data_IF_600410509787
#
_entry.id   IF_600410509787
#
_cell.length_a   1.000
_cell.length_b   1.000
_cell.length_c   1.000
_cell.angle_alpha   90.00
_cell.angle_beta   90.00
_cell.angle_gamma   90.00
#
_symmetry.space_group_name_H-M   'P 1'
#
loop_
_entity.id
_entity.type
_entity.pdbx_description
1 polymer ?
#
# COMPACT_ATOMS: atom_id res chain seq x y z
N UNK A 1 20.07 -25.71 54.79
CA UNK A 1 20.20 -26.40 53.44
C UNK A 1 18.46 -26.65 52.88
N UNK A 2 19.09 -25.56 51.51
CA UNK A 2 17.70 -25.58 50.30
C UNK A 2 18.04 -23.67 49.94
N UNK A 3 18.57 -23.81 48.99
CA UNK A 3 19.02 -22.15 48.41
C UNK A 3 17.32 -22.31 47.49
N UNK A 4 16.88 -21.19 46.71
CA UNK A 4 15.66 -20.88 46.09
C UNK A 4 16.20 -20.37 45.25
N UNK A 5 16.14 -20.62 44.07
CA UNK A 5 16.88 -20.58 42.90
C UNK A 5 15.73 -20.38 41.92
N UNK A 6 16.24 -18.83 41.37
CA UNK A 6 15.43 -18.26 40.40
C UNK A 6 15.32 -18.73 39.08
N UNK A 7 14.28 -19.90 38.74
CA UNK A 7 14.04 -20.15 37.49
C UNK A 7 13.61 -18.55 36.57
N UNK A 8 14.24 -18.37 35.42
CA UNK A 8 14.02 -17.39 34.28
C UNK A 8 12.96 -18.15 33.64
N UNK A 9 11.89 -18.03 33.24
CA UNK A 9 11.19 -18.83 32.21
C UNK A 9 11.32 -17.86 30.87
N UNK A 10 11.58 -18.55 29.91
CA UNK A 10 12.09 -18.45 29.10
C UNK A 10 11.22 -19.03 27.92
N UNK A 11 11.12 -18.02 26.41
CA UNK A 11 10.63 -18.42 25.17
C UNK A 11 9.14 -18.15 25.29
N UNK A 12 9.25 -17.15 24.22
CA UNK A 12 7.99 -17.28 22.97
C UNK A 12 6.67 -17.03 22.95
N UNK A 13 6.11 -15.99 23.42
CA UNK A 13 4.26 -15.20 22.84
C UNK A 13 4.02 -15.63 21.45
N UNK A 14 4.03 -16.38 20.16
CA UNK A 14 3.78 -16.12 18.76
C UNK A 14 2.76 -14.81 19.49
N UNK A 15 3.58 -13.67 18.02
CA UNK A 15 2.69 -12.54 17.48
C UNK A 15 1.49 -13.02 17.41
N UNK A 16 -0.11 -13.60 18.15
CA UNK A 16 -1.12 -14.12 17.16
C UNK A 16 -1.18 -12.90 16.26
N UNK A 17 -1.46 -13.51 15.04
CA UNK A 17 -2.07 -12.70 14.32
C UNK A 17 -3.40 -11.93 14.49
N UNK A 18 -3.23 -10.34 14.40
CA UNK A 18 -4.92 -9.81 14.98
C UNK A 18 -5.50 -10.19 13.23
N UNK A 19 -6.26 -10.80 12.91
CA UNK A 19 -7.28 -10.36 11.93
C UNK A 19 -7.78 -9.16 11.51
N UNK A 20 -7.11 -8.07 10.71
CA UNK A 20 -7.53 -7.07 10.69
C UNK A 20 -8.67 -7.51 10.36
N UNK A 21 -10.07 -7.85 10.53
CA UNK A 21 -11.54 -8.06 10.99
C UNK A 21 -12.50 -6.55 10.01
N UNK A 22 -11.96 -6.55 9.04
CA UNK A 22 -12.54 -5.84 8.01
C UNK A 22 -14.46 -5.78 8.57
N UNK A 23 -14.88 -4.73 8.75
CA UNK A 23 -16.65 -4.85 9.02
C UNK A 23 -17.58 -5.43 7.69
N UNK A 24 -17.89 -6.63 8.36
CA UNK A 24 -18.74 -6.51 6.92
C UNK A 24 -20.21 -6.50 7.52
N UNK A 25 -21.19 -5.49 6.34
CA UNK A 25 -21.92 -5.38 6.03
C UNK A 25 -23.46 -5.21 7.42
N UNK A 26 -23.36 -3.81 8.17
CA UNK A 26 -24.63 -3.74 8.73
C UNK A 26 -24.93 -2.78 8.64
N UNK A 27 -26.39 -3.42 7.67
CA UNK A 27 -27.37 -2.04 6.31
C UNK A 27 -28.32 -1.25 7.76
N UNK A 28 -27.62 -0.29 8.14
CA UNK A 28 -28.44 1.21 8.98
C UNK A 28 -28.79 2.52 8.15
N UNK A 29 -29.84 2.64 7.90
CA UNK A 29 -30.49 3.75 7.09
C UNK A 29 -29.82 5.39 7.74
N UNK A 30 -28.26 5.58 7.03
CA UNK A 30 -27.96 6.60 7.58
C UNK A 30 -27.10 6.46 6.33
N UNK A 31 -26.15 8.03 5.60
CA UNK A 31 -25.23 7.44 4.53
C UNK A 31 -23.93 7.09 4.97
N UNK A 32 -24.02 5.69 4.65
CA UNK A 32 -22.93 4.49 5.20
C UNK A 32 -21.58 4.92 3.79
N UNK A 33 -20.78 5.60 3.81
CA UNK A 33 -19.45 5.87 3.10
C UNK A 33 -18.72 4.59 3.56
N UNK A 34 -18.71 3.62 2.84
CA UNK A 34 -17.48 2.77 2.78
C UNK A 34 -16.59 2.83 2.32
N UNK A 35 -15.67 3.13 3.02
CA UNK A 35 -14.21 3.12 2.87
C UNK A 35 -13.76 2.05 2.47
N UNK A 36 -13.34 2.25 0.84
CA UNK A 36 -12.28 0.80 0.61
C UNK A 36 -11.11 1.22 0.47
N UNK A 37 -10.54 0.06 0.99
CA UNK A 37 -8.72 0.54 1.09
C UNK A 37 -7.93 -0.75 0.11
N UNK A 38 -7.48 -0.32 -0.73
CA UNK A 38 -6.65 -0.99 -1.49
C UNK A 38 -5.15 -1.00 -0.98
N UNK A 39 -3.84 -1.95 -1.69
CA UNK A 39 -2.86 -1.69 -1.26
C UNK A 39 -2.05 -1.07 -2.22
N UNK A 40 -1.06 -0.26 -2.33
CA UNK A 40 -0.49 0.10 -3.34
C UNK A 40 1.16 0.10 -2.91
N UNK A 41 1.59 -0.60 -3.38
CA UNK A 41 3.34 -1.26 -3.20
C UNK A 41 4.21 -0.17 -4.07
N UNK A 42 4.76 0.46 -2.73
CA UNK A 42 5.42 2.20 -2.86
C UNK A 42 6.68 1.85 -3.24
N UNK A 43 8.19 2.35 -4.03
CA UNK A 43 9.39 2.25 -3.69
C UNK A 43 9.91 3.38 -2.51
N UNK A 44 10.77 2.40 -2.36
CA UNK A 44 11.62 2.86 -0.74
C UNK A 44 12.48 3.71 -1.48
N UNK A 45 12.69 5.20 -0.79
CA UNK A 45 13.20 6.62 -0.88
C UNK A 45 15.03 6.48 -0.87
N UNK A 46 15.50 5.54 -0.13
CA UNK A 46 16.67 4.66 0.38
C UNK A 46 17.18 4.08 -1.17
N UNK A 47 16.24 3.49 -1.97
CA UNK A 47 16.39 2.49 -3.30
C UNK A 47 16.38 3.32 -4.17
N UNK A 48 15.70 3.78 -4.10
CA UNK A 48 15.29 5.03 -5.59
C UNK A 48 16.43 5.92 -5.54
N UNK A 49 16.44 6.92 -4.50
CA UNK A 49 18.21 7.52 -4.37
C UNK A 49 19.04 7.66 -4.75
N UNK A 50 19.70 5.73 -3.86
CA UNK A 50 21.06 5.41 -3.84
C UNK A 50 21.29 4.29 -5.11
N UNK A 51 20.46 3.67 -5.79
CA UNK A 51 20.35 2.49 -6.22
C UNK A 51 19.61 2.70 -7.46
N UNK A 52 19.09 3.98 -7.96
CA UNK A 52 17.84 4.30 -8.83
C UNK A 52 17.04 3.00 -8.99
N UNK A 53 16.39 2.24 -7.96
CA UNK A 53 15.23 1.84 -7.88
C UNK A 53 14.18 1.88 -8.17
N UNK A 54 13.15 1.14 -8.62
CA UNK A 54 11.94 1.98 -8.95
C UNK A 54 10.80 0.71 -8.48
N UNK A 55 9.53 0.98 -8.11
CA UNK A 55 8.81 0.02 -8.23
C UNK A 55 7.62 0.27 -8.99
N UNK A 56 6.99 -0.63 -10.29
CA UNK A 56 6.24 -0.35 -10.94
C UNK A 56 4.99 -1.45 -10.57
N UNK A 57 3.83 -1.20 -11.61
CA UNK A 57 2.66 -1.87 -10.93
C UNK A 57 2.33 -0.95 -9.60
N UNK A 58 1.82 -2.21 -8.89
CA UNK A 58 1.84 -1.75 -7.23
C UNK A 58 0.56 -1.77 -6.73
N UNK A 59 -0.81 -1.79 -7.73
CA UNK A 59 -1.82 -1.95 -7.13
C UNK A 59 -2.26 -3.45 -6.41
N UNK A 60 -2.40 -3.42 -5.16
CA UNK A 60 -3.48 -4.84 -4.73
C UNK A 60 -4.89 -4.85 -4.24
N UNK A 61 -5.83 -5.42 -5.30
CA UNK A 61 -7.00 -5.11 -5.19
C UNK A 61 -7.09 -5.54 -3.86
N UNK A 62 -8.61 -5.37 -3.12
CA UNK A 62 -9.10 -5.33 -2.14
C UNK A 62 -8.88 -7.03 -2.13
N UNK A 63 -9.94 -7.62 -2.88
CA UNK A 63 -10.04 -9.28 -2.43
C UNK A 63 -8.71 -10.05 -3.22
N UNK A 64 -8.27 -9.77 -3.52
CA UNK A 64 -6.68 -10.29 -4.22
C UNK A 64 -6.06 -11.46 -2.83
N UNK A 65 -5.81 -12.24 -3.18
CA UNK A 65 -5.42 -13.26 -2.15
C UNK A 65 -5.01 -14.33 -2.29
N UNK A 66 -3.86 -13.96 -3.94
CA UNK A 66 -2.73 -14.52 -4.23
C UNK A 66 -1.31 -13.85 -3.61
N UNK A 67 -0.06 -14.43 -3.76
CA UNK A 67 1.32 -14.05 -3.21
C UNK A 67 1.47 -12.52 -3.75
N UNK A 68 1.61 -11.63 -2.95
CA UNK A 68 1.70 -10.47 -3.46
C UNK A 68 3.50 -10.51 -4.00
N UNK A 69 3.43 -10.13 -5.14
CA UNK A 69 4.95 -9.89 -6.22
C UNK A 69 5.03 -7.95 -5.91
N UNK A 70 6.44 -7.77 -6.09
CA UNK A 70 6.82 -6.53 -6.33
C UNK A 70 7.58 -6.60 -7.23
N UNK A 71 7.41 -6.10 -8.60
CA UNK A 71 7.74 -5.47 -9.46
C UNK A 71 8.92 -4.38 -9.66
N UNK A 72 10.27 -4.82 -9.79
CA UNK A 72 11.18 -4.00 -9.47
C UNK A 72 11.81 -3.71 -10.70
N UNK A 73 12.54 -2.37 -10.54
CA UNK A 73 12.54 -1.72 -11.99
C UNK A 73 13.82 -1.37 -11.54
N UNK A 74 15.25 -1.46 -12.49
CA UNK A 74 16.42 -1.72 -12.41
C UNK A 74 17.29 -0.23 -13.07
N UNK A 75 16.95 1.35 -13.19
CA UNK A 75 17.23 2.41 -14.09
C UNK A 75 19.07 2.61 -14.35
N UNK A 76 19.62 1.85 -12.84
CA UNK A 76 20.86 1.84 -12.99
C UNK A 76 21.64 1.32 -14.00
N UNK A 77 23.08 1.82 -13.75
CA UNK A 77 24.08 0.44 -15.12
C UNK A 77 24.59 -0.81 -14.34
N UNK A 78 24.11 -0.64 -12.94
CA UNK A 78 24.83 -1.64 -12.02
C UNK A 78 23.84 -2.65 -11.45
N UNK A 79 24.46 -3.87 -11.43
CA UNK A 79 23.62 -4.80 -11.36
C UNK A 79 23.16 -4.70 -9.64
N UNK A 80 21.92 -4.84 -9.27
CA UNK A 80 21.40 -4.62 -7.78
C UNK A 80 20.59 -6.25 -7.43
N UNK A 81 21.98 -6.32 -6.25
CA UNK A 81 20.86 -8.06 -6.26
C UNK A 81 20.34 -7.86 -4.61
N UNK A 82 19.07 -8.60 -5.20
CA UNK A 82 18.08 -9.11 -4.21
C UNK A 82 18.75 -10.36 -3.22
N UNK A 83 18.31 -10.01 -1.68
CA UNK A 83 18.43 -11.70 -1.29
C UNK A 83 17.25 -11.58 -0.18
N UNK A 84 16.85 -12.75 0.27
CA UNK A 84 16.15 -13.22 1.02
C UNK A 84 16.08 -12.26 2.36
N UNK A 85 14.89 -11.40 2.51
CA UNK A 85 15.37 -10.40 3.85
C UNK A 85 15.02 -9.30 3.49
N UNK A 86 15.53 -9.23 2.51
CA UNK A 86 15.47 -7.18 2.33
C UNK A 86 14.65 -6.83 1.75
N UNK A 87 14.46 -5.42 2.07
CA UNK A 87 13.18 -4.71 2.13
C UNK A 87 13.11 -3.96 1.48
N UNK A 88 12.64 -4.65 -0.02
CA UNK A 88 12.73 -4.06 -1.32
C UNK A 88 11.15 -2.64 -1.79
N UNK A 89 10.35 -2.87 -0.77
CA UNK A 89 9.45 -2.45 -1.27
C UNK A 89 8.38 -1.64 0.25
N UNK A 90 6.96 -1.41 0.04
CA UNK A 90 6.67 -0.73 1.23
C UNK A 90 5.37 -0.60 0.90
N UNK A 91 4.20 -0.96 1.67
CA UNK A 91 2.66 -1.16 0.95
C UNK A 91 2.51 0.05 1.90
N UNK A 92 1.41 0.36 1.15
CA UNK A 92 0.72 2.19 1.60
C UNK A 92 -1.17 1.38 1.52
N UNK A 93 -1.52 1.77 2.74
CA UNK A 93 -2.84 1.53 2.55
C UNK A 93 -3.79 2.31 2.10
N UNK A 94 -4.46 2.35 0.84
CA UNK A 94 -4.78 4.13 0.59
C UNK A 94 -6.23 3.77 0.35
N UNK A 95 -6.83 4.93 0.62
CA UNK A 95 -8.44 5.35 0.82
C UNK A 95 -9.02 5.70 -0.87
N UNK A 96 -9.83 4.38 -1.04
CA UNK A 96 -10.51 4.33 -2.06
C UNK A 96 -12.20 4.47 -2.16
N UNK A 97 -12.93 4.78 -3.17
CA UNK A 97 -14.22 4.78 -3.32
C UNK A 97 -14.44 3.90 -4.41
N UNK A 98 -15.87 3.15 -4.69
CA UNK A 98 -16.37 2.26 -5.69
C UNK A 98 -17.70 3.44 -6.03
N UNK A 99 -17.40 4.39 -7.20
CA UNK A 99 -18.69 5.15 -7.51
C UNK A 99 -19.52 4.43 -8.77
N UNK A 100 -20.84 4.34 -8.29
CA UNK A 100 -21.20 4.21 -9.91
C UNK A 100 -20.67 5.02 -10.74
N UNK A 101 -20.78 4.41 -12.40
CA UNK A 101 -20.21 5.27 -13.49
C UNK A 101 -21.72 5.38 -13.91
N UNK A 102 -21.74 7.41 -14.36
CA UNK A 102 -23.18 8.01 -14.88
C UNK A 102 -22.54 8.56 -16.13
N UNK A 103 -23.26 8.22 -17.38
CA UNK A 103 -22.59 8.75 -18.49
C UNK A 103 -23.52 9.91 -18.79
N UNK A 104 -22.81 11.17 -18.93
CA UNK A 104 -23.47 12.28 -19.30
C UNK A 104 -23.16 12.94 -20.77
N UNK A 105 -23.90 13.72 -21.35
CA UNK A 105 -23.59 14.85 -22.60
C UNK A 105 -22.59 15.25 -22.42
N UNK A 106 -22.37 16.26 -21.45
CA UNK A 106 -21.54 16.92 -21.04
C UNK A 106 -21.18 17.71 -19.72
N UNK A 107 -19.75 17.91 -19.23
CA UNK A 107 -19.23 18.15 -17.84
C UNK A 107 -19.79 19.42 -17.38
N UNK A 108 -19.31 19.85 -16.20
CA UNK A 108 -19.51 21.13 -15.35
C UNK A 108 -17.84 22.08 -16.00
N UNK A 109 -18.03 23.12 -16.09
CA UNK A 109 -17.04 24.19 -16.03
C UNK A 109 -16.03 24.36 -15.41
N UNK A 110 -14.73 24.18 -15.61
CA UNK A 110 -13.83 24.36 -14.20
C UNK A 110 -12.69 25.37 -14.75
N UNK A 111 -12.55 26.14 -13.68
CA UNK A 111 -11.38 27.08 -14.06
C UNK A 111 -10.16 26.47 -14.63
N UNK A 112 -9.48 25.11 -14.19
CA UNK A 112 -8.80 24.56 -14.96
C UNK A 112 -8.69 23.98 -16.73
N UNK A 113 -10.09 23.64 -16.55
CA UNK A 113 -11.06 23.27 -17.96
C UNK A 113 -10.18 22.23 -18.62
N UNK A 114 -10.13 21.77 -20.26
CA UNK A 114 -8.59 21.47 -20.83
C UNK A 114 -7.26 21.46 -20.21
N UNK A 115 -6.86 22.12 -19.45
CA UNK A 115 -5.47 21.89 -19.02
C UNK A 115 -4.84 21.56 -18.36
N UNK A 116 -3.92 20.62 -19.12
CA UNK A 116 -2.71 19.38 -18.32
C UNK A 116 -1.66 19.26 -18.70
N UNK A 117 -0.45 18.43 -18.81
CA UNK A 117 0.70 18.38 -18.95
C UNK A 117 1.41 19.71 -19.34
N UNK A 118 1.58 20.62 -17.43
CA UNK A 118 2.58 21.39 -17.58
C UNK A 118 1.85 22.54 -18.44
N UNK A 119 0.24 22.43 -18.64
CA UNK A 119 -0.46 24.10 -18.45
C UNK A 119 -0.23 25.29 -17.36
N UNK A 120 0.44 24.73 -16.18
CA UNK A 120 0.36 25.84 -15.22
C UNK A 120 2.01 27.00 -15.42
N UNK A 121 2.85 26.51 -16.60
CA UNK A 121 4.05 26.75 -16.15
C UNK A 121 5.11 26.23 -15.75
N UNK A 122 6.03 26.85 -15.51
CA UNK A 122 7.60 25.88 -14.63
C UNK A 122 8.04 26.93 -13.69
N UNK A 123 7.83 27.94 -13.37
CA UNK A 123 7.95 29.23 -12.54
C UNK A 123 7.32 29.54 -11.27
#
# INVERSE_FOLDING_TARGET
MGHRHLTHPSRSTPLSHLPLTFPQHKKLSSLVIFYIFLFFTAPRSGLAAKHFIDVGAGVVDEDYRGNVGVVLFNFSKETFEVKKGDRVAQLVCERICYPDLQELKTLDETERGAGGFGSTGSN
#
